data_IF_572431676628
#
_entry.id   IF_572431676628
#
_cell.length_a   1.000
_cell.length_b   1.000
_cell.length_c   1.000
_cell.angle_alpha   90.00
_cell.angle_beta   90.00
_cell.angle_gamma   90.00
#
_symmetry.space_group_name_H-M   'P 1'
#
loop_
_entity.id
_entity.type
_entity.pdbx_description
1 polymer ?
#
# COMPACT_ATOMS: atom_id res chain seq x y z
N UNK A 1 -23.53 -38.79 -23.14
CA UNK A 1 -22.39 -38.20 -22.15
C UNK A 1 -21.08 -38.06 -23.10
N UNK A 2 -21.27 -36.16 -22.72
CA UNK A 2 -20.02 -35.57 -23.17
C UNK A 2 -18.99 -36.29 -22.54
N UNK A 3 -17.71 -36.41 -22.53
CA UNK A 3 -16.07 -36.70 -22.20
C UNK A 3 -15.89 -35.45 -21.41
N UNK A 4 -15.68 -35.60 -20.04
CA UNK A 4 -15.89 -34.47 -18.94
C UNK A 4 -14.15 -33.92 -19.29
N UNK A 5 -13.12 -34.05 -20.29
CA UNK A 5 -11.96 -33.58 -21.04
C UNK A 5 -12.39 -32.51 -21.88
N UNK A 6 -13.99 -32.96 -22.86
CA UNK A 6 -14.22 -31.55 -24.02
C UNK A 6 -15.13 -30.81 -23.14
N UNK A 7 -15.62 -31.22 -22.02
CA UNK A 7 -16.64 -30.04 -21.67
C UNK A 7 -15.37 -28.69 -20.87
N UNK A 8 -14.40 -29.32 -19.83
CA UNK A 8 -13.19 -28.68 -19.58
C UNK A 8 -12.88 -27.61 -20.51
N UNK A 9 -12.35 -28.39 -21.46
CA UNK A 9 -12.20 -27.55 -22.99
C UNK A 9 -13.00 -26.27 -23.06
N UNK A 10 -14.18 -26.87 -23.60
CA UNK A 10 -15.06 -25.31 -24.11
C UNK A 10 -15.00 -24.64 -22.69
N UNK A 11 -14.89 -24.72 -21.63
CA UNK A 11 -15.19 -23.75 -20.50
C UNK A 11 -13.99 -22.77 -20.40
N UNK A 12 -12.69 -23.28 -20.53
CA UNK A 12 -11.42 -23.06 -20.37
C UNK A 12 -11.23 -22.43 -21.58
N UNK A 13 -12.15 -22.06 -22.69
CA UNK A 13 -12.31 -21.39 -23.86
C UNK A 13 -13.04 -20.03 -23.70
N UNK A 14 -14.25 -20.36 -23.10
CA UNK A 14 -15.30 -19.43 -22.73
C UNK A 14 -14.56 -18.64 -21.99
N UNK A 15 -14.17 -18.90 -21.20
CA UNK A 15 -13.07 -18.07 -19.98
C UNK A 15 -12.44 -16.95 -20.74
N UNK A 16 -11.50 -17.55 -21.51
CA UNK A 16 -10.46 -16.59 -21.98
C UNK A 16 -11.10 -15.79 -22.85
N UNK A 17 -12.03 -16.24 -23.75
CA UNK A 17 -12.72 -14.96 -25.20
C UNK A 17 -13.60 -14.22 -23.94
N UNK A 18 -14.25 -14.75 -22.49
CA UNK A 18 -15.13 -13.68 -22.31
C UNK A 18 -13.81 -12.33 -21.80
N UNK A 19 -12.69 -12.37 -21.31
CA UNK A 19 -11.91 -11.72 -21.09
C UNK A 19 -11.29 -10.68 -21.91
N UNK A 20 -11.91 -9.45 -21.14
CA UNK A 20 -11.43 -8.03 -21.92
C UNK A 20 -9.66 -7.95 -22.07
N UNK A 21 -8.98 -8.37 -21.05
CA UNK A 21 -7.64 -7.83 -21.06
C UNK A 21 -6.76 -8.77 -22.13
N UNK A 22 -7.00 -10.40 -22.26
CA UNK A 22 -6.71 -10.73 -22.53
C UNK A 22 -6.30 -10.70 -24.15
N UNK A 23 -5.44 -10.44 -24.93
CA UNK A 23 -4.46 -10.78 -26.04
C UNK A 23 -4.62 -11.19 -27.14
N UNK A 24 -5.59 -11.77 -27.96
CA UNK A 24 -5.64 -12.30 -29.16
C UNK A 24 -4.59 -12.18 -30.47
N UNK A 25 -4.74 -11.08 -31.11
CA UNK A 25 -4.30 -10.50 -31.94
C UNK A 25 -4.07 -9.29 -32.22
N UNK A 26 -2.82 -8.66 -32.96
CA UNK A 26 -2.55 -7.10 -33.08
C UNK A 26 -4.05 -6.77 -34.13
N UNK A 27 -4.23 -5.59 -33.96
CA UNK A 27 -5.27 -5.05 -34.47
C UNK A 27 -5.38 -3.32 -34.92
N UNK A 28 -5.31 -3.06 -35.82
CA UNK A 28 -5.02 -2.01 -36.44
C UNK A 28 -6.28 -0.97 -35.93
N UNK A 29 -6.28 0.01 -35.94
CA UNK A 29 -6.90 1.70 -35.04
C UNK A 29 -7.99 1.21 -35.84
N UNK A 30 -7.97 1.07 -37.25
CA UNK A 30 -9.58 1.15 -37.57
C UNK A 30 -10.49 -0.14 -37.71
N UNK A 31 -9.34 -1.21 -37.20
CA UNK A 31 -10.36 -2.62 -37.72
C UNK A 31 -11.32 -3.07 -36.27
N UNK A 32 -12.77 -3.35 -36.40
CA UNK A 32 -13.67 -3.67 -35.28
C UNK A 32 -13.14 -4.32 -34.49
N UNK A 33 -13.61 -4.20 -33.00
CA UNK A 33 -13.08 -5.14 -32.21
C UNK A 33 -13.65 -6.68 -32.22
N UNK A 34 -13.03 -7.54 -31.71
CA UNK A 34 -12.67 -8.82 -31.61
C UNK A 34 -14.23 -9.42 -31.59
N UNK A 35 -15.08 -10.10 -31.83
CA UNK A 35 -16.17 -10.81 -31.20
C UNK A 35 -15.64 -12.21 -30.29
N UNK A 36 -16.54 -12.03 -29.45
CA UNK A 36 -16.48 -13.38 -28.32
C UNK A 36 -15.98 -14.63 -28.95
N UNK A 37 -17.00 -15.00 -30.01
CA UNK A 37 -16.86 -15.87 -31.11
C UNK A 37 -15.08 -16.23 -31.58
N UNK A 38 -15.11 -15.19 -32.21
CA UNK A 38 -13.40 -15.02 -32.74
C UNK A 38 -12.32 -15.24 -32.23
N UNK A 39 -12.50 -14.96 -30.69
CA UNK A 39 -11.46 -14.63 -29.47
C UNK A 39 -11.24 -16.38 -29.31
N UNK A 40 -13.31 -16.99 -29.12
CA UNK A 40 -13.05 -18.34 -28.76
C UNK A 40 -12.69 -19.24 -30.08
N UNK A 41 -12.54 -18.92 -30.89
CA UNK A 41 -11.79 -19.79 -32.23
C UNK A 41 -10.19 -19.45 -32.83
N UNK A 42 -9.43 -18.38 -31.99
CA UNK A 42 -8.30 -18.11 -32.23
C UNK A 42 -7.64 -18.61 -30.57
N UNK A 43 -8.14 -19.06 -29.81
CA UNK A 43 -7.72 -19.56 -28.59
C UNK A 43 -7.87 -20.99 -28.65
N UNK A 44 -8.97 -21.47 -29.03
CA UNK A 44 -8.94 -22.99 -29.81
C UNK A 44 -7.70 -23.31 -30.04
N UNK A 45 -7.54 -22.79 -31.21
CA UNK A 45 -6.70 -23.23 -32.73
C UNK A 45 -5.28 -22.67 -31.82
N UNK A 46 -5.05 -21.70 -31.10
CA UNK A 46 -3.74 -22.61 -30.11
C UNK A 46 -3.28 -23.26 -29.21
N UNK A 47 -4.68 -23.26 -28.94
CA UNK A 47 -4.95 -24.28 -28.16
C UNK A 47 -4.62 -26.28 -28.49
N UNK A 48 -4.79 -26.16 -29.83
CA UNK A 48 -5.07 -27.39 -30.35
C UNK A 48 -3.64 -27.74 -31.15
N UNK A 49 -2.97 -26.54 -31.63
CA UNK A 49 -1.26 -27.05 -31.91
C UNK A 49 -0.71 -26.59 -30.82
N UNK A 50 -0.82 -26.03 -30.14
CA UNK A 50 0.32 -25.82 -29.06
C UNK A 50 0.20 -25.37 -27.97
N UNK A 51 0.13 -26.19 -26.71
CA UNK A 51 -0.64 -25.81 -25.60
C UNK A 51 0.55 -25.47 -24.46
N UNK A 52 1.77 -25.26 -24.78
CA UNK A 52 2.50 -24.40 -23.58
C UNK A 52 2.32 -23.07 -23.89
N UNK A 53 2.80 -22.62 -25.68
CA UNK A 53 2.14 -21.37 -26.37
C UNK A 53 1.17 -20.90 -25.99
N UNK A 54 -0.31 -21.80 -25.65
CA UNK A 54 -1.44 -21.57 -25.10
C UNK A 54 -1.17 -21.06 -23.59
N UNK A 55 -0.83 -21.77 -22.47
CA UNK A 55 -0.94 -20.92 -21.22
C UNK A 55 0.13 -20.08 -21.07
N UNK A 56 0.94 -19.94 -21.76
CA UNK A 56 2.15 -18.61 -22.02
C UNK A 56 1.27 -17.58 -21.88
N UNK A 57 0.32 -17.46 -22.67
CA UNK A 57 -0.11 -16.10 -23.11
C UNK A 57 -1.52 -16.43 -22.24
N UNK A 58 -2.16 -17.42 -22.02
CA UNK A 58 -3.54 -17.22 -21.52
C UNK A 58 -3.85 -17.86 -19.84
N UNK A 59 -2.57 -18.97 -19.77
CA UNK A 59 -2.58 -19.41 -18.50
C UNK A 59 -3.10 -18.63 -16.95
N UNK A 60 -2.53 -17.22 -17.15
CA UNK A 60 -2.69 -16.32 -16.14
C UNK A 60 -4.23 -15.85 -16.00
N UNK A 61 -5.42 -16.16 -16.69
CA UNK A 61 -6.49 -15.80 -16.52
C UNK A 61 -7.22 -17.41 -15.87
N UNK A 62 -6.71 -18.42 -16.19
CA UNK A 62 -7.12 -19.84 -15.58
C UNK A 62 -7.44 -20.22 -14.00
N UNK A 63 -7.91 -20.87 -13.77
CA UNK A 63 -8.38 -21.00 -12.30
C UNK A 63 -8.14 -22.58 -11.95
N UNK A 64 -8.14 -22.58 -10.63
CA UNK A 64 -7.58 -24.29 -10.28
C UNK A 64 -8.45 -25.14 -11.12
N UNK A 65 -9.62 -25.60 -10.82
CA UNK A 65 -10.17 -26.26 -11.64
C UNK A 65 -9.82 -26.29 -13.33
N UNK A 66 -9.53 -25.83 -14.04
CA UNK A 66 -9.21 -25.46 -15.63
C UNK A 66 -7.76 -25.97 -15.56
N UNK A 67 -7.04 -26.13 -14.34
CA UNK A 67 -5.48 -26.63 -14.45
C UNK A 67 -5.66 -28.00 -14.65
N UNK A 68 -6.53 -29.00 -14.22
CA UNK A 68 -7.14 -30.42 -14.34
C UNK A 68 -7.09 -30.81 -15.99
N UNK A 69 -7.42 -30.18 -17.02
CA UNK A 69 -7.24 -30.34 -18.14
C UNK A 69 -5.62 -30.65 -18.86
N UNK A 70 -4.35 -30.10 -18.30
CA UNK A 70 -3.66 -30.26 -18.48
C UNK A 70 -3.06 -31.10 -17.84
N UNK A 71 -3.23 -31.36 -16.71
CA UNK A 71 -2.11 -32.82 -16.13
C UNK A 71 -2.18 -33.46 -16.96
N UNK A 72 -3.17 -34.12 -17.67
CA UNK A 72 -2.98 -35.87 -18.32
C UNK A 72 -1.51 -35.65 -19.27
N UNK A 73 -1.10 -34.41 -19.95
CA UNK A 73 -0.24 -33.89 -20.95
C UNK A 73 1.19 -34.34 -20.32
N UNK A 74 1.91 -35.25 -20.91
CA UNK A 74 3.09 -35.81 -21.10
C UNK A 74 4.31 -34.95 -21.42
N UNK A 75 4.19 -33.59 -20.79
CA UNK A 75 5.42 -32.29 -21.59
C UNK A 75 5.51 -31.50 -20.37
N UNK A 76 7.05 -31.53 -20.15
CA UNK A 76 7.68 -30.64 -19.36
C UNK A 76 6.84 -29.13 -19.20
N UNK A 77 6.80 -28.00 -20.18
CA UNK A 77 6.53 -27.24 -20.28
C UNK A 77 4.99 -26.37 -19.98
N UNK A 78 3.97 -27.56 -20.18
CA UNK A 78 2.85 -27.88 -20.12
C UNK A 78 2.72 -27.47 -18.04
N UNK A 79 3.04 -28.91 -17.71
CA UNK A 79 3.67 -29.04 -16.31
C UNK A 79 4.34 -27.40 -15.42
N UNK A 80 5.35 -27.21 -15.78
CA UNK A 80 5.87 -25.61 -15.24
C UNK A 80 4.81 -24.53 -15.17
N UNK A 81 4.52 -24.79 -16.51
CA UNK A 81 3.28 -23.32 -16.45
C UNK A 81 2.00 -23.65 -15.52
N UNK A 82 1.83 -25.04 -15.67
CA UNK A 82 0.37 -25.70 -14.59
C UNK A 82 0.79 -25.29 -13.29
N UNK A 83 1.93 -25.79 -12.65
CA UNK A 83 2.38 -25.56 -11.15
C UNK A 83 3.16 -23.88 -11.40
N UNK A 84 3.46 -23.16 -11.98
CA UNK A 84 3.68 -22.01 -11.74
C UNK A 84 2.41 -21.21 -11.31
N UNK A 85 1.18 -21.14 -12.43
CA UNK A 85 0.11 -20.80 -12.19
C UNK A 85 -0.95 -21.62 -10.93
N UNK A 86 -0.49 -22.35 -10.45
CA UNK A 86 -1.35 -23.12 -9.30
C UNK A 86 -0.33 -22.19 -8.04
N UNK A 87 0.95 -21.74 -7.80
CA UNK A 87 1.81 -21.43 -7.02
C UNK A 87 1.04 -20.00 -6.52
N UNK A 88 1.00 -18.90 -8.29
CA UNK A 88 -0.01 -17.54 -8.09
C UNK A 88 -0.84 -17.66 -7.32
N UNK A 89 -1.92 -18.82 -7.89
CA UNK A 89 -3.47 -18.84 -7.21
C UNK A 89 -3.05 -19.23 -5.30
N UNK A 90 -2.03 -20.09 -4.66
CA UNK A 90 -1.78 -20.02 -3.37
C UNK A 90 -1.44 -18.76 -2.76
N UNK A 91 -0.54 -18.05 -3.77
CA UNK A 91 0.15 -16.97 -3.00
C UNK A 91 -1.29 -15.75 -3.18
N UNK A 92 -2.32 -15.70 -4.01
CA UNK A 92 -3.08 -15.10 -4.31
C UNK A 92 -4.41 -14.97 -2.80
N UNK A 93 -4.21 -16.09 -2.65
CA UNK A 93 -5.42 -16.70 -1.95
C UNK A 93 -4.46 -16.90 -0.17
N UNK A 94 -3.32 -16.85 -0.11
CA UNK A 94 -2.59 -16.83 1.45
C UNK A 94 -2.65 -15.36 1.32
N UNK A 95 -2.05 -14.63 0.68
CA UNK A 95 -2.29 -12.96 0.62
C UNK A 95 -3.57 -12.53 1.41
N UNK A 96 -4.79 -13.12 0.72
CA UNK A 96 -6.27 -12.43 1.35
C UNK A 96 -6.75 -13.02 2.52
N UNK A 97 -6.35 -14.26 2.86
CA UNK A 97 -6.28 -14.96 4.51
C UNK A 97 -5.32 -14.28 5.23
N UNK A 98 -4.10 -13.88 5.14
CA UNK A 98 -2.98 -13.09 5.94
C UNK A 98 -3.97 -11.48 6.10
N UNK A 99 -4.16 -11.10 5.29
CA UNK A 99 -5.14 -9.57 4.83
C UNK A 99 -6.07 -9.82 6.19
N UNK A 100 -6.63 -10.67 5.61
CA UNK A 100 -8.24 -11.00 6.54
C UNK A 100 -7.95 -11.57 8.41
N UNK A 101 -7.02 -12.26 8.79
CA UNK A 101 -6.57 -12.61 9.67
C UNK A 101 -6.02 -11.48 10.65
N UNK A 102 -5.15 -10.27 9.74
CA UNK A 102 -4.42 -8.76 10.54
C UNK A 102 -5.93 -7.99 10.22
N UNK A 103 -7.10 -8.17 10.00
CA UNK A 103 -8.34 -7.27 9.72
C UNK A 103 -8.78 -7.60 11.35
N UNK A 104 -8.93 -8.88 11.70
CA UNK A 104 -9.41 -9.23 12.28
C UNK A 104 -8.48 -8.77 13.74
N UNK A 105 -7.19 -9.29 13.85
CA UNK A 105 -6.02 -8.71 14.98
C UNK A 105 -6.14 -7.41 15.29
N UNK A 106 -6.25 -6.61 14.05
CA UNK A 106 -6.32 -5.20 14.21
C UNK A 106 -7.76 -4.99 14.95
N UNK A 107 -8.80 -4.86 14.11
CA UNK A 107 -9.96 -4.96 15.41
C UNK A 107 -10.02 -5.02 16.95
N UNK A 108 -9.70 -6.36 17.11
CA UNK A 108 -9.31 -6.88 18.60
C UNK A 108 -8.34 -6.26 19.20
N UNK A 109 -7.11 -5.73 18.60
CA UNK A 109 -6.15 -4.68 19.45
C UNK A 109 -6.70 -3.21 19.29
N UNK A 110 -7.65 -2.71 18.41
CA UNK A 110 -7.85 -1.25 18.49
C UNK A 110 -9.62 -0.89 19.63
N UNK A 111 -10.41 -2.36 19.85
CA UNK A 111 -11.22 -2.09 20.75
C UNK A 111 -10.41 -2.90 22.63
N UNK A 112 -9.65 -3.76 22.31
CA UNK A 112 -9.27 -3.99 23.57
C UNK A 112 -7.63 -3.90 24.39
N UNK A 113 -6.75 -3.22 23.21
CA UNK A 113 -5.44 -3.35 23.35
C UNK A 113 -4.97 -2.06 23.44
N UNK A 114 -3.65 -1.96 24.04
CA UNK A 114 -2.74 -0.75 24.03
C UNK A 114 -2.33 -0.50 22.78
N UNK A 115 -2.49 -1.04 21.89
CA UNK A 115 -1.23 -0.94 20.84
C UNK A 115 -1.44 -0.09 19.60
N UNK A 116 -2.67 0.31 19.75
CA UNK A 116 -3.15 1.22 18.79
C UNK A 116 -4.06 2.72 19.25
N UNK A 117 -3.47 2.59 20.78
CA UNK A 117 -3.70 4.38 21.77
C UNK A 117 -2.23 5.42 20.74
N UNK A 118 -3.11 6.02 20.61
CA UNK A 118 -2.47 7.48 20.11
C UNK A 118 -0.98 7.72 20.74
N UNK A 119 -0.80 7.02 21.82
CA UNK A 119 0.89 7.42 22.43
C UNK A 119 1.33 6.61 21.76
N UNK A 120 0.95 4.79 21.68
CA UNK A 120 1.97 4.38 21.17
C UNK A 120 2.02 4.20 19.24
N UNK A 121 1.30 4.52 18.65
CA UNK A 121 1.01 5.01 17.56
C UNK A 121 2.01 5.75 17.13
N UNK A 122 2.13 7.02 17.72
CA UNK A 122 3.09 8.16 17.71
C UNK A 122 4.73 7.74 18.03
N UNK A 123 4.90 6.72 18.97
CA UNK A 123 6.42 6.41 19.09
C UNK A 123 6.47 5.75 18.68
N UNK A 124 5.75 4.44 17.71
CA UNK A 124 6.37 3.56 16.48
C UNK A 124 6.36 4.41 15.10
N UNK A 125 5.26 5.26 14.93
CA UNK A 125 5.51 6.40 13.86
C UNK A 125 6.11 7.43 13.87
N UNK A 126 7.06 8.18 14.28
CA UNK A 126 7.14 9.77 15.18
C UNK A 126 7.29 10.52 14.16
N UNK A 127 8.12 10.27 13.02
CA UNK A 127 8.09 10.62 11.51
C UNK A 127 6.14 11.41 10.64
N UNK A 128 5.95 10.32 10.84
CA UNK A 128 4.74 10.25 10.41
C UNK A 128 3.68 11.26 10.94
N UNK A 129 3.92 11.28 12.13
CA UNK A 129 2.79 12.14 13.22
C UNK A 129 3.45 13.17 12.69
N UNK A 130 4.52 13.45 13.34
CA UNK A 130 5.13 15.12 12.98
C UNK A 130 4.59 15.36 11.68
N UNK A 131 4.39 14.76 10.48
CA UNK A 131 4.09 14.95 9.43
C UNK A 131 2.30 15.63 9.46
N UNK A 132 1.89 14.75 9.87
CA UNK A 132 -0.07 14.69 9.47
C UNK A 132 -0.44 15.85 10.75
N UNK A 133 0.21 15.56 12.10
CA UNK A 133 -0.57 15.92 13.40
C UNK A 133 -0.06 16.79 13.90
N UNK A 134 1.26 16.41 14.17
CA UNK A 134 2.36 17.30 15.26
C UNK A 134 3.14 18.59 14.48
N UNK A 135 2.78 18.90 13.47
CA UNK A 135 3.30 20.74 12.56
C UNK A 135 2.01 21.52 12.91
N UNK A 136 0.99 21.02 13.14
CA UNK A 136 -0.43 21.67 13.37
C UNK A 136 -1.04 21.97 15.27
N UNK A 137 -0.50 20.92 15.65
CA UNK A 137 -0.31 21.04 17.49
C UNK A 137 0.25 21.90 18.01
N UNK A 138 -0.49 22.84 19.42
CA UNK A 138 0.60 23.48 20.06
C UNK A 138 1.14 22.64 20.71
N UNK A 139 2.15 23.19 21.60
CA UNK A 139 3.06 22.63 23.01
C UNK A 139 1.80 22.01 23.88
N UNK A 140 0.67 22.83 24.21
CA UNK A 140 -0.21 22.15 25.26
C UNK A 140 -0.80 21.11 25.07
N UNK A 141 -1.62 21.55 23.52
CA UNK A 141 -2.10 20.24 22.62
C UNK A 141 -1.29 19.19 22.84
N UNK A 142 -0.36 19.13 22.00
CA UNK A 142 0.58 17.93 22.27
C UNK A 142 0.79 17.45 23.60
N UNK A 143 1.25 18.35 24.44
CA UNK A 143 0.95 17.63 26.27
C UNK A 143 -0.04 17.01 26.48
N UNK A 144 -1.35 16.88 25.78
CA UNK A 144 -2.25 16.96 26.33
C UNK A 144 -2.40 15.30 25.38
N UNK A 145 -2.04 15.65 24.33
CA UNK A 145 -1.84 14.19 23.50
C UNK A 145 -0.89 12.86 24.46
N UNK A 146 -0.21 13.52 24.77
CA UNK A 146 1.33 12.63 25.31
C UNK A 146 0.69 11.72 26.92
N UNK A 147 -0.85 13.08 27.19
CA UNK A 147 -1.16 12.39 28.81
C UNK A 147 -2.62 11.79 29.01
N UNK A 148 -2.91 11.97 27.53
CA UNK A 148 -4.58 11.40 27.80
C UNK A 148 -4.55 9.62 27.26
N UNK A 149 -3.68 8.71 27.11
CA UNK A 149 -3.39 7.56 27.05
C UNK A 149 -1.96 6.97 28.41
N UNK A 150 -2.04 8.14 29.41
CA UNK A 150 -1.36 7.33 30.44
C UNK A 150 -1.37 7.83 31.69
N UNK A 151 -2.12 7.20 32.85
CA UNK A 151 -2.36 7.92 34.14
C UNK A 151 -1.12 8.79 34.87
N UNK A 152 -1.70 9.93 35.50
CA UNK A 152 -0.53 10.51 36.14
C UNK A 152 0.62 9.14 36.71
N UNK A 153 2.26 10.11 36.50
CA UNK A 153 3.30 9.23 37.01
C UNK A 153 3.01 8.74 38.26
N UNK A 154 2.98 7.20 38.37
CA UNK A 154 2.69 7.24 39.91
C UNK A 154 4.10 6.86 40.71
N UNK A 155 5.14 7.32 39.62
CA UNK A 155 5.89 6.66 40.42
C UNK A 155 7.57 7.38 39.63
N UNK A 156 8.28 7.60 40.19
CA UNK A 156 9.73 8.28 39.94
C UNK A 156 10.34 7.39 38.54
N UNK A 157 9.99 6.42 38.70
CA UNK A 157 10.59 5.51 38.02
C UNK A 157 9.73 5.60 36.60
N UNK A 158 8.28 5.36 36.87
CA UNK A 158 7.70 6.03 35.56
C UNK A 158 7.88 7.07 34.97
N UNK A 159 8.62 8.38 35.63
CA UNK A 159 8.85 9.44 34.75
C UNK A 159 9.60 9.62 34.08
N UNK A 160 10.82 8.79 35.04
CA UNK A 160 12.47 8.80 34.05
C UNK A 160 12.33 7.71 33.13
N UNK A 161 11.34 6.70 32.75
CA UNK A 161 11.39 6.12 31.43
C UNK A 161 10.44 6.88 30.64
N UNK A 162 9.88 7.89 30.71
CA UNK A 162 8.92 8.86 29.82
C UNK A 162 9.72 9.59 29.09
N UNK A 163 10.89 10.28 30.16
CA UNK A 163 11.79 11.16 29.72
C UNK A 163 12.54 10.21 28.71
N UNK A 164 13.36 9.07 29.12
CA UNK A 164 13.91 8.22 28.07
C UNK A 164 13.06 7.82 26.91
N UNK A 165 11.99 7.65 26.83
CA UNK A 165 10.94 7.12 26.09
C UNK A 165 11.40 8.48 24.90
N UNK A 166 10.95 9.49 25.30
CA UNK A 166 10.92 10.55 24.84
C UNK A 166 11.85 11.15 23.62
N UNK A 167 13.53 11.05 24.49
CA UNK A 167 14.56 11.60 24.00
C UNK A 167 15.25 10.29 23.06
N UNK A 168 14.82 8.84 23.08
CA UNK A 168 14.30 7.79 22.08
C UNK A 168 13.49 8.36 20.88
N UNK A 169 12.57 8.50 21.34
CA UNK A 169 11.59 9.01 19.88
C UNK A 169 12.24 10.45 19.02
N UNK A 170 12.92 11.20 19.85
CA UNK A 170 13.40 12.44 19.35
C UNK A 170 14.27 12.37 18.47
N UNK A 171 15.24 10.94 18.63
CA UNK A 171 16.63 10.88 18.31
C UNK A 171 16.25 9.98 16.92
N UNK A 172 15.10 9.40 17.16
CA UNK A 172 14.49 8.12 15.96
C UNK A 172 13.83 9.46 14.54
N UNK A 173 13.09 9.88 15.54
CA UNK A 173 12.30 11.55 14.30
C UNK A 173 13.63 12.28 13.57
N UNK A 174 15.02 12.58 14.36
CA UNK A 174 16.05 13.12 13.42
C UNK A 174 16.79 12.43 12.38
N UNK A 175 17.04 11.30 13.16
CA UNK A 175 17.59 10.33 12.00
C UNK A 175 16.00 10.38 10.66
N UNK A 176 15.58 9.73 10.66
CA UNK A 176 14.89 9.62 9.65
C UNK A 176 14.18 10.54 9.06
N UNK A 177 14.14 12.10 9.36
CA UNK A 177 14.38 13.29 8.53
C UNK A 177 15.02 13.58 7.97
N UNK A 178 16.48 13.01 8.91
CA UNK A 178 17.99 13.51 7.96
C UNK A 178 18.02 12.38 7.06
N UNK A 179 17.28 11.55 7.03
CA UNK A 179 17.47 10.31 6.07
C UNK A 179 16.72 10.63 4.65
N UNK A 180 15.64 10.76 5.00
CA UNK A 180 14.96 11.66 3.64
C UNK A 180 15.30 13.01 3.37
N UNK A 181 15.72 14.16 3.55
CA UNK A 181 16.27 15.07 3.26
C UNK A 181 17.87 14.61 2.39
N UNK A 182 18.27 13.10 3.14
CA UNK A 182 19.59 13.03 2.10
C UNK A 182 19.10 12.44 0.34
N UNK A 183 17.47 12.15 0.59
CA UNK A 183 17.03 11.04 -0.67
C UNK A 183 16.94 12.14 -1.95
N UNK A 184 16.67 13.20 -1.72
CA UNK A 184 16.40 14.74 -2.44
C UNK A 184 18.06 15.22 -3.48
N UNK A 185 17.66 14.92 -5.01
CA UNK A 185 18.28 15.38 -5.69
C UNK A 185 18.70 16.41 -5.74
N UNK A 186 20.03 17.10 -5.92
CA UNK A 186 20.37 17.99 -5.90
C UNK A 186 20.15 19.25 -7.04
N UNK A 187 19.04 20.06 -7.15
CA UNK A 187 18.91 20.81 -8.19
C UNK A 187 19.91 21.22 -8.83
N UNK A 188 20.18 20.37 -10.05
CA UNK A 188 21.17 21.32 -10.99
C UNK A 188 20.63 22.80 -11.78
N UNK A 189 21.36 23.19 -11.21
CA UNK A 189 20.98 24.59 -11.80
C UNK A 189 21.25 24.94 -13.20
N UNK A 190 20.07 24.62 -14.10
CA UNK A 190 19.73 25.50 -15.53
C UNK A 190 20.36 27.02 -15.26
N UNK A 191 21.53 27.43 -15.60
CA UNK A 191 21.76 28.80 -15.50
C UNK A 191 20.93 28.73 -17.23
N UNK A 192 19.57 29.33 -17.30
CA UNK A 192 18.49 30.24 -18.53
C UNK A 192 18.63 31.97 -18.76
N UNK A 193 19.34 32.16 -19.69
CA UNK A 193 19.84 33.29 -20.01
C UNK A 193 18.93 34.46 -20.08
N UNK A 194 19.16 35.90 -19.48
CA UNK A 194 18.64 36.71 -20.17
C UNK A 194 17.64 37.04 -21.20
N UNK A 195 17.04 37.70 -21.87
CA UNK A 195 16.39 38.61 -22.91
C UNK A 195 14.84 39.05 -22.57
N UNK A 196 15.33 40.60 -22.24
CA UNK A 196 13.94 41.24 -22.66
C UNK A 196 12.34 41.79 -22.28
N UNK A 197 12.07 43.24 -22.28
CA UNK A 197 11.04 43.59 -21.67
C UNK A 197 9.52 44.21 -21.99
N UNK A 198 8.77 44.24 -21.53
CA UNK A 198 7.85 45.45 -21.65
C UNK A 198 6.45 45.02 -19.96
N UNK A 199 5.95 46.06 -20.12
CA UNK A 199 5.31 46.43 -18.49
C UNK A 199 4.10 46.38 -18.77
N UNK A 200 3.48 45.96 -17.77
CA UNK A 200 2.20 45.72 -17.42
C UNK A 200 1.67 44.89 -16.46
N UNK A 201 0.84 45.20 -15.32
CA UNK A 201 0.02 44.04 -14.31
C UNK A 201 1.01 43.43 -13.17
N UNK A 202 0.79 43.89 -12.15
CA UNK A 202 1.33 43.27 -10.84
C UNK A 202 0.35 42.26 -10.45
N UNK A 203 0.84 40.69 -10.70
CA UNK A 203 0.75 39.75 -10.19
C UNK A 203 1.94 39.52 -9.38
N UNK A 204 1.78 39.54 -8.06
CA UNK A 204 3.36 38.67 -7.19
C UNK A 204 2.70 37.82 -6.94
N UNK A 205 3.62 36.78 -7.72
CA UNK A 205 3.84 35.38 -7.74
C UNK A 205 4.86 35.40 -7.15
N UNK A 206 4.47 34.88 -5.65
CA UNK A 206 5.81 34.43 -4.35
C UNK A 206 6.66 33.31 -4.70
N UNK A 207 7.48 33.38 -5.17
CA UNK A 207 8.67 32.56 -6.02
C UNK A 207 9.29 32.01 -4.49
N UNK A 208 9.09 31.21 -4.27
CA UNK A 208 9.88 30.59 -2.77
C UNK A 208 11.30 30.48 -3.04
N UNK A 209 12.31 31.36 -2.48
CA UNK A 209 13.95 31.08 -2.52
C UNK A 209 14.81 32.48 -2.68
N UNK A 210 14.11 33.54 -2.98
CA UNK A 210 14.81 34.72 -2.58
C UNK A 210 14.61 35.68 -1.62
N UNK A 211 15.93 35.45 -1.13
CA UNK A 211 16.28 36.52 0.11
C UNK A 211 17.56 36.74 -0.09
N UNK A 212 18.21 37.84 -0.17
CA UNK A 212 19.24 38.30 0.21
C UNK A 212 20.15 38.21 1.46
N UNK A 213 21.60 37.69 1.36
CA UNK A 213 23.08 38.61 1.99
C UNK A 213 22.45 38.46 3.73
N UNK A 214 23.74 37.81 4.24
CA UNK A 214 24.68 38.33 5.28
C UNK A 214 23.84 38.30 6.27
N UNK A 215 24.22 36.84 7.06
CA UNK A 215 25.08 36.97 8.37
C UNK A 215 25.70 36.23 9.31
N UNK A 216 26.00 35.09 9.52
CA UNK A 216 26.54 34.48 11.10
C UNK A 216 25.94 34.27 12.01
N UNK A 217 25.30 33.38 12.74
CA UNK A 217 24.84 32.80 13.45
C UNK A 217 24.48 31.15 13.42
N UNK A 218 25.06 30.31 13.61
CA UNK A 218 25.54 28.57 14.01
C UNK A 218 24.68 28.36 15.21
N UNK A 219 22.98 28.24 15.00
CA UNK A 219 22.59 26.91 16.28
C UNK A 219 21.19 26.62 15.44
N UNK A 220 21.16 25.55 15.01
CA UNK A 220 19.81 24.70 15.37
C UNK A 220 19.00 24.52 13.90
N UNK A 221 18.94 23.56 13.03
CA UNK A 221 18.52 23.31 12.19
C UNK A 221 16.64 22.81 12.74
N UNK A 222 16.45 23.21 13.77
CA UNK A 222 14.82 23.07 13.86
C UNK A 222 13.78 22.80 12.82
N UNK A 223 13.05 22.39 12.51
CA UNK A 223 12.22 22.64 11.24
C UNK A 223 11.52 23.80 11.60
N UNK A 224 11.67 25.36 11.29
CA UNK A 224 10.98 26.24 11.66
C UNK A 224 10.34 27.15 10.89
N UNK A 225 10.36 26.25 9.52
CA UNK A 225 9.71 26.64 8.53
C UNK A 225 7.74 26.60 8.79
N UNK A 226 7.22 27.33 9.08
CA UNK A 226 5.59 27.27 9.08
C UNK A 226 4.42 27.16 10.41
N UNK A 227 5.36 28.34 11.69
CA UNK A 227 4.64 28.46 12.31
C UNK A 227 3.24 28.76 11.97
N UNK A 228 2.53 27.71 12.29
CA UNK A 228 0.28 28.05 12.69
C UNK A 228 -0.02 28.75 11.48
N UNK A 229 -0.44 27.62 10.09
CA UNK A 229 -1.86 27.96 9.89
C UNK A 229 -2.95 27.73 11.15
N UNK A 230 -3.55 28.41 11.87
CA UNK A 230 -4.68 27.98 12.35
C UNK A 230 -5.44 27.23 11.73
N UNK A 231 -5.14 25.46 11.79
CA UNK A 231 -6.03 24.79 11.48
C UNK A 231 -7.03 24.19 11.98
N UNK A 232 -7.93 24.44 11.15
CA UNK A 232 -9.45 24.32 12.38
C UNK A 232 -9.35 22.82 12.76
N UNK A 233 -10.49 22.74 14.24
CA UNK A 233 -10.45 21.44 15.04
C UNK A 233 -11.11 20.72 13.76
N UNK A 234 -11.63 20.49 12.89
CA UNK A 234 -12.76 19.78 12.51
C UNK A 234 -11.12 19.34 11.38
N UNK A 235 -10.32 19.69 10.44
CA UNK A 235 -9.20 19.72 10.07
C UNK A 235 -8.32 19.25 11.13
N UNK A 236 -8.03 19.25 12.16
CA UNK A 236 -7.43 18.27 12.77
C UNK A 236 -7.71 16.84 13.10
N UNK A 237 -9.10 17.20 13.44
CA UNK A 237 -9.52 15.41 13.62
C UNK A 237 -9.38 14.83 11.80
N UNK A 238 -9.64 15.34 10.59
CA UNK A 238 -9.18 15.24 9.61
C UNK A 238 -7.54 13.87 9.46
N UNK A 239 -6.63 15.28 9.72
CA UNK A 239 -5.54 14.94 9.82
C UNK A 239 -5.25 13.37 11.03
N UNK A 240 -5.67 13.36 12.09
CA UNK A 240 -5.46 12.45 13.23
C UNK A 240 -6.10 11.29 12.22
N UNK A 241 -7.01 11.73 11.37
CA UNK A 241 -7.85 10.36 11.10
C UNK A 241 -7.14 9.51 9.76
N UNK A 242 -6.43 10.48 9.48
CA UNK A 242 -5.17 10.25 8.37
C UNK A 242 -4.47 9.53 8.33
N UNK A 243 -3.52 10.34 9.66
CA UNK A 243 -2.40 9.66 10.34
C UNK A 243 -2.82 7.91 10.90
N UNK A 244 -4.06 7.64 11.48
CA UNK A 244 -4.59 6.59 12.10
C UNK A 244 -4.74 5.30 11.32
N UNK A 245 -5.58 6.04 9.48
CA UNK A 245 -6.05 5.49 8.59
C UNK A 245 -4.57 4.57 7.95
N UNK A 246 -3.43 5.77 7.93
CA UNK A 246 -1.98 5.40 6.86
C UNK A 246 -1.24 4.04 8.08
N UNK A 247 -1.28 4.40 9.57
CA UNK A 247 -0.96 2.98 10.49
C UNK A 247 -1.31 1.99 10.23
N UNK A 248 -2.81 2.00 10.47
CA UNK A 248 -3.46 0.61 9.88
C UNK A 248 -3.39 -0.37 8.78
N UNK A 249 -3.33 0.57 7.57
CA UNK A 249 -2.81 0.27 6.55
C UNK A 249 -1.49 -0.41 6.16
N UNK A 250 -0.33 0.32 7.17
CA UNK A 250 1.24 -0.12 7.28
C UNK A 250 1.20 -1.33 8.06
N UNK A 251 0.18 -1.35 9.24
CA UNK A 251 0.00 -2.87 10.08
C UNK A 251 -0.51 -3.55 9.33
N UNK A 252 -1.68 -3.57 8.69
CA UNK A 252 -2.47 -4.78 7.30
C UNK A 252 -1.34 -5.30 6.55
N UNK A 253 -0.45 -4.31 6.36
CA UNK A 253 0.53 -4.56 4.93
C UNK A 253 1.69 -5.17 5.31
N UNK A 254 1.68 -6.05 6.55
CA UNK A 254 2.55 -6.21 7.53
C UNK A 254 4.13 -5.26 7.90
N UNK A 255 4.35 -4.10 7.61
CA UNK A 255 5.53 -2.72 7.42
C UNK A 255 5.35 -2.19 8.87
N UNK A 256 5.25 -3.03 10.18
CA UNK A 256 5.27 -2.47 11.30
C UNK A 256 6.40 -3.29 12.29
N UNK A 257 7.72 -3.02 12.18
CA UNK A 257 8.92 -3.67 12.47
C UNK A 257 8.66 -3.98 14.05
N UNK A 258 7.54 -3.24 15.30
CA UNK A 258 7.73 -3.55 16.32
C UNK A 258 6.98 -4.74 16.49
N UNK A 259 5.79 -5.05 15.81
CA UNK A 259 4.88 -6.06 15.51
C UNK A 259 5.24 -7.73 15.41
N UNK A 260 4.85 -8.57 15.71
CA UNK A 260 5.30 -10.01 15.64
C UNK A 260 4.07 -10.45 14.50
N UNK A 261 4.05 -10.32 13.46
CA UNK A 261 3.30 -10.65 12.25
C UNK A 261 2.70 -12.34 12.54
N UNK A 262 3.93 -13.55 13.01
CA UNK A 262 3.97 -14.46 13.25
C UNK A 262 2.82 -15.15 13.69
N UNK A 263 2.50 -14.38 14.76
CA UNK A 263 1.43 -14.72 15.99
C UNK A 263 0.09 -14.43 15.51
N UNK A 264 -0.09 -14.14 13.88
CA UNK A 264 -1.47 -13.41 13.44
C UNK A 264 -1.57 -14.47 12.09
N UNK A 265 -0.71 -14.38 11.07
CA UNK A 265 -1.07 -14.72 10.20
C UNK A 265 -0.36 -16.49 9.84
N UNK A 266 -0.36 -16.92 10.83
CA UNK A 266 -0.37 -18.31 11.25
C UNK A 266 -1.45 -18.48 12.03
N UNK A 267 -2.22 -18.20 12.51
CA UNK A 267 -3.09 -17.98 13.39
C UNK A 267 -4.87 -18.18 12.95
N UNK A 268 -5.22 -19.21 13.21
CA UNK A 268 -6.54 -19.83 12.65
C UNK A 268 -7.73 -19.15 13.58
N UNK A 269 -7.60 -18.39 14.72
CA UNK A 269 -8.20 -18.02 15.72
C UNK A 269 -8.94 -16.48 14.91
N UNK A 270 -8.15 -16.09 14.05
CA UNK A 270 -8.40 -14.69 13.07
C UNK A 270 -8.61 -15.03 12.03
N UNK A 271 -9.48 -16.15 11.66
CA UNK A 271 -10.30 -16.53 10.23
C UNK A 271 -11.37 -16.28 10.74
N UNK A 272 -11.89 -15.18 10.37
CA UNK A 272 -13.43 -14.31 10.14
C UNK A 272 -13.91 -15.06 8.91
N UNK A 273 -15.18 -16.02 9.37
CA UNK A 273 -15.87 -16.44 8.53
C UNK A 273 -16.86 -15.59 7.76
N UNK A 274 -17.42 -14.51 8.24
CA UNK A 274 -18.26 -13.61 7.81
C UNK A 274 -17.67 -12.94 6.94
N UNK A 275 -16.08 -12.68 7.15
CA UNK A 275 -15.46 -11.65 5.74
C UNK A 275 -14.83 -12.90 4.72
N UNK A 276 -14.87 -14.01 5.48
CA UNK A 276 -14.31 -14.67 3.87
C UNK A 276 -16.01 -15.47 3.18
N UNK A 277 -16.87 -14.98 3.74
CA UNK A 277 -18.39 -15.58 2.82
C UNK A 277 -18.68 -13.99 2.06
N UNK A 278 -18.23 -12.67 2.65
CA UNK A 278 -18.59 -11.71 2.13
C UNK A 278 -16.87 -11.41 0.75
N UNK A 279 -16.31 -11.51 0.82
CA UNK A 279 -15.02 -12.04 -0.43
C UNK A 279 -15.33 -13.02 -1.60
N UNK A 280 -15.82 -14.03 -0.94
CA UNK A 280 -16.26 -14.65 -1.88
C UNK A 280 -18.09 -14.47 -2.70
N UNK A 281 -19.00 -13.98 -2.13
CA UNK A 281 -19.56 -13.29 -2.84
C UNK A 281 -19.13 -12.30 -3.86
N UNK A 282 -18.20 -11.05 -3.45
CA UNK A 282 -17.73 -10.34 -4.42
C UNK A 282 -16.98 -10.86 -5.51
N UNK A 283 -16.19 -11.87 -5.25
CA UNK A 283 -15.56 -12.60 -6.47
C UNK A 283 -16.66 -12.99 -7.48
N UNK A 284 -17.90 -13.35 -7.24
CA UNK A 284 -19.01 -13.83 -8.34
C UNK A 284 -19.62 -12.62 -9.01
#
# INVERSE_FOLDING_TARGET
MEDPAVRLKNSILELVSQNKEAYFKSQQKDEPDLSTSEKWKIAEGILDKNVPTFLQRYGKYLNEDHLVYFESKDDYEVQYYVEQRRAELKKATNKSVVRNRRLEALKRLAEHGEYFSDKEMKRRNPLLFEELVGQFLTNDEKFQFETTGGGEPTSFATYFMDIVEKDYAASKLKKEVESDASMMPAADSCSIGSAESSPGVSRKVVLWGEMTGSSAGSKQMVLENSRLQEVTEDEKCILLNEFRSKVFSDFLGGKDDEFDYSEVDENMDYDDLCTIEQDKQEDY
#
